data_IF_424661830413
#
_entry.id   IF_424661830413
#
_cell.length_a   1.000
_cell.length_b   1.000
_cell.length_c   1.000
_cell.angle_alpha   90.00
_cell.angle_beta   90.00
_cell.angle_gamma   90.00
#
_symmetry.space_group_name_H-M   'P 1'
#
loop_
_entity.id
_entity.type
_entity.pdbx_description
1 polymer ?
#
# COMPACT_ATOMS: atom_id res chain seq x y z
N UNK A 1 -15.45 -23.84 20.06
CA UNK A 1 -14.49 -23.09 21.43
C UNK A 1 -13.54 -22.20 20.23
N UNK A 2 -13.66 -21.74 19.86
CA UNK A 2 -12.36 -21.05 18.64
C UNK A 2 -11.79 -20.07 19.63
N UNK A 3 -10.82 -19.79 19.98
CA UNK A 3 -10.42 -18.81 20.64
C UNK A 3 -9.99 -17.44 19.37
N UNK A 4 -10.73 -16.24 19.46
CA UNK A 4 -10.54 -14.82 18.87
C UNK A 4 -9.15 -14.72 19.45
N UNK A 5 -7.78 -14.77 18.68
CA UNK A 5 -6.85 -14.69 19.13
C UNK A 5 -6.72 -13.01 19.37
N UNK A 6 -6.03 -12.47 20.55
CA UNK A 6 -6.16 -11.22 20.65
C UNK A 6 -5.63 -10.26 19.58
N UNK A 7 -6.53 -9.06 19.00
CA UNK A 7 -6.14 -7.62 18.63
C UNK A 7 -5.01 -7.20 18.74
N UNK A 8 -4.19 -7.47 18.33
CA UNK A 8 -2.82 -6.60 18.66
C UNK A 8 -2.87 -5.64 17.59
N UNK A 9 -2.58 -4.25 18.71
CA UNK A 9 -2.96 -2.70 17.93
C UNK A 9 -2.17 -3.51 16.15
N UNK A 10 -2.64 -2.89 14.83
CA UNK A 10 -2.57 -3.03 13.70
C UNK A 10 -0.92 -1.97 13.84
N UNK A 11 -0.22 -3.43 13.44
CA UNK A 11 1.42 -2.65 13.58
C UNK A 11 1.90 -1.93 12.27
N UNK A 12 1.62 -0.39 12.27
CA UNK A 12 2.55 0.65 11.62
C UNK A 12 3.45 0.13 11.27
N UNK A 13 3.98 0.49 10.50
CA UNK A 13 5.29 0.06 9.84
C UNK A 13 5.70 1.63 9.20
N UNK A 14 5.17 2.70 8.89
CA UNK A 14 5.17 4.01 8.21
C UNK A 14 4.17 4.86 8.85
N UNK A 15 4.53 5.81 9.40
CA UNK A 15 3.54 6.78 9.84
C UNK A 15 4.09 8.88 9.53
N UNK A 16 4.17 9.15 8.46
CA UNK A 16 4.85 10.51 8.15
C UNK A 16 3.82 11.11 7.67
N UNK A 17 3.97 12.31 7.21
CA UNK A 17 3.37 13.47 6.59
C UNK A 17 1.75 13.42 6.37
N UNK A 18 1.09 11.86 7.02
CA UNK A 18 -0.12 11.76 7.23
C UNK A 18 -0.73 10.73 6.11
N UNK A 19 0.88 9.85 5.48
CA UNK A 19 0.72 8.45 4.77
C UNK A 19 1.36 7.18 6.31
N UNK A 20 0.12 6.81 6.46
CA UNK A 20 0.15 5.47 7.17
C UNK A 20 0.19 4.53 6.17
N UNK A 21 0.95 3.18 6.77
CA UNK A 21 1.15 1.74 6.24
C UNK A 21 0.70 0.64 7.56
N UNK A 22 -0.33 0.01 7.60
CA UNK A 22 -0.39 -0.64 8.76
C UNK A 22 -1.10 -2.07 8.33
N UNK A 23 -0.86 -2.74 9.22
CA UNK A 23 -1.02 -4.56 8.74
C UNK A 23 -2.57 -4.61 8.46
N UNK A 24 -3.11 -4.87 7.67
CA UNK A 24 -4.97 -4.69 7.39
C UNK A 24 -5.10 -5.92 8.13
N UNK A 25 -6.31 -5.80 9.08
CA UNK A 25 -7.36 -6.74 10.07
C UNK A 25 -7.05 -8.62 9.32
N UNK A 26 -7.04 -8.66 8.17
CA UNK A 26 -7.58 -10.00 7.69
C UNK A 26 -6.02 -10.40 6.50
N UNK A 27 -4.80 -9.69 7.11
CA UNK A 27 -3.71 -10.33 6.16
C UNK A 27 -3.23 -11.61 6.35
N UNK A 28 -3.76 -12.37 4.85
CA UNK A 28 -3.42 -14.10 5.37
C UNK A 28 -1.75 -13.34 4.68
N UNK A 29 -1.60 -14.19 5.63
CA UNK A 29 0.65 -14.50 5.91
C UNK A 29 1.42 -12.71 5.55
N UNK A 30 0.45 -11.83 6.16
CA UNK A 30 0.98 -10.61 6.03
C UNK A 30 1.26 -10.11 5.02
N UNK A 31 0.89 -10.41 3.41
CA UNK A 31 0.97 -10.19 2.22
C UNK A 31 0.06 -9.00 1.66
N UNK A 32 -0.90 -8.74 2.60
CA UNK A 32 -1.70 -7.85 2.57
C UNK A 32 -1.65 -6.42 3.55
N UNK A 33 -1.54 -5.09 3.40
CA UNK A 33 -0.84 -4.18 3.84
C UNK A 33 -2.09 -2.87 3.68
N UNK A 34 -2.54 -2.36 4.71
CA UNK A 34 -3.63 -1.10 4.47
C UNK A 34 -2.63 0.06 4.40
N UNK A 35 -3.19 0.94 3.04
CA UNK A 35 -2.23 2.38 3.32
C UNK A 35 -3.47 3.11 3.51
N UNK A 36 -3.08 4.20 4.37
CA UNK A 36 -4.33 5.29 5.30
C UNK A 36 -3.41 6.55 4.54
N UNK A 37 -4.15 7.14 3.64
CA UNK A 37 -4.10 8.34 2.85
C UNK A 37 -4.26 9.57 4.10
N UNK A 38 -3.77 10.59 4.12
CA UNK A 38 -3.34 11.92 4.42
C UNK A 38 -5.39 12.72 4.72
N UNK A 39 -6.32 12.80 6.04
CA UNK A 39 -7.75 13.47 5.85
C UNK A 39 -7.39 14.49 4.49
N UNK A 40 -6.85 15.27 4.21
CA UNK A 40 -6.43 16.50 3.63
C UNK A 40 -6.29 15.78 2.09
N UNK A 41 -6.05 14.79 2.06
CA UNK A 41 -5.71 13.76 0.80
C UNK A 41 -7.03 12.94 0.40
N UNK A 42 -8.12 13.20 1.06
CA UNK A 42 -9.47 13.00 0.24
C UNK A 42 -9.26 13.00 -1.68
N UNK A 43 -8.54 12.22 -2.26
CA UNK A 43 -8.08 12.87 -3.30
C UNK A 43 -8.95 12.28 -4.13
N UNK A 44 -9.01 13.43 -5.20
CA UNK A 44 -9.31 12.93 -6.74
C UNK A 44 -8.48 12.04 -7.17
N UNK A 45 -9.16 10.37 -6.83
CA UNK A 45 -8.65 9.02 -7.33
C UNK A 45 -7.79 8.57 -8.92
N UNK A 46 -8.59 9.92 -9.48
CA UNK A 46 -7.78 10.09 -11.07
C UNK A 46 -6.26 10.67 -10.90
N UNK A 47 -6.35 12.05 -10.09
CA UNK A 47 -5.24 12.93 -9.60
C UNK A 47 -3.82 11.71 -8.89
N UNK A 48 -4.58 11.12 -8.31
CA UNK A 48 -3.82 9.70 -7.19
C UNK A 48 -3.38 8.50 -8.33
N UNK A 49 -4.20 7.92 -9.13
CA UNK A 49 -3.98 7.38 -10.35
C UNK A 49 -2.80 7.77 -11.51
N UNK A 50 -3.31 8.63 -11.97
CA UNK A 50 -2.09 9.29 -12.92
C UNK A 50 -0.59 9.81 -12.35
N UNK A 51 -0.66 10.13 -10.99
CA UNK A 51 1.08 10.72 -10.15
C UNK A 51 1.23 9.31 -10.46
N UNK A 52 0.88 7.87 -9.56
CA UNK A 52 1.32 6.90 -9.81
C UNK A 52 1.79 6.11 -11.28
N UNK A 53 1.27 6.05 -12.44
CA UNK A 53 1.09 5.95 -13.74
C UNK A 53 2.51 7.11 -13.99
N UNK A 54 3.10 8.25 -14.01
CA UNK A 54 3.95 8.90 -14.11
C UNK A 54 5.10 8.57 -13.10
N UNK A 55 4.79 8.18 -11.94
CA UNK A 55 6.03 7.16 -11.54
C UNK A 55 6.30 6.16 -11.76
N UNK A 56 5.73 5.37 -12.78
CA UNK A 56 6.77 4.49 -13.67
C UNK A 56 5.71 2.92 -13.01
N UNK A 57 4.46 3.43 -12.14
CA UNK A 57 3.50 2.56 -12.30
C UNK A 57 2.70 1.83 -13.78
N UNK A 58 2.03 0.96 -13.91
CA UNK A 58 0.90 0.63 -14.82
C UNK A 58 -0.26 -0.40 -14.36
N UNK A 59 -1.65 0.20 -15.08
CA UNK A 59 -2.84 -0.13 -14.49
C UNK A 59 -3.38 -1.78 -14.93
N UNK A 60 -4.08 -2.42 -14.35
CA UNK A 60 -4.35 -3.77 -14.49
C UNK A 60 -6.01 -3.69 -14.56
N UNK A 61 -6.96 -3.69 -15.43
CA UNK A 61 -8.51 -3.06 -15.50
C UNK A 61 -9.25 -4.22 -14.77
N UNK A 62 -9.23 -5.34 -13.96
CA UNK A 62 -10.20 -5.87 -13.70
C UNK A 62 -10.46 -4.78 -11.82
N UNK A 63 -9.27 -3.70 -11.48
CA UNK A 63 -9.58 -2.90 -10.63
C UNK A 63 -8.46 -2.22 -10.47
N UNK A 64 -8.24 -1.14 -10.50
CA UNK A 64 -6.87 -0.33 -10.57
C UNK A 64 -5.66 -0.59 -9.31
N UNK A 65 -5.06 -1.43 -10.61
CA UNK A 65 -3.78 -2.16 -9.72
C UNK A 65 -2.30 -2.06 -10.35
N UNK A 66 -1.52 -1.29 -9.86
CA UNK A 66 -0.30 -0.54 -9.90
C UNK A 66 0.68 -1.96 -9.75
N UNK A 67 1.74 -2.30 -10.78
CA UNK A 67 2.72 -3.17 -10.50
C UNK A 67 3.84 -1.67 -9.86
N UNK A 68 4.79 -1.66 -9.13
CA UNK A 68 5.73 -1.05 -8.81
C UNK A 68 6.93 -1.53 -9.35
N UNK A 69 7.05 -0.86 -10.62
CA UNK A 69 8.48 -1.34 -11.12
C UNK A 69 10.17 -0.54 -10.60
N UNK A 70 9.74 0.28 -9.62
CA UNK A 70 10.72 1.15 -8.61
C UNK A 70 10.71 0.68 -7.32
N UNK A 71 10.31 -0.48 -7.13
CA UNK A 71 10.75 -1.15 -6.20
C UNK A 71 10.72 -2.30 -6.46
N UNK A 72 12.10 -3.30 -5.56
CA UNK A 72 12.31 -4.70 -5.92
C UNK A 72 11.47 -5.55 -5.50
N UNK A 73 10.63 -6.30 -6.50
CA UNK A 73 10.67 -7.56 -5.92
C UNK A 73 8.74 -7.42 -6.10
N UNK A 74 8.14 -7.39 -7.27
CA UNK A 74 6.80 -8.01 -8.49
C UNK A 74 5.45 -7.10 -7.13
N UNK A 75 5.81 -6.23 -6.13
CA UNK A 75 4.95 -5.34 -5.43
C UNK A 75 3.50 -5.00 -6.36
N UNK A 76 2.34 -4.96 -5.52
CA UNK A 76 1.39 -4.27 -6.20
C UNK A 76 0.27 -2.82 -5.01
N UNK A 77 -0.22 -1.91 -5.77
CA UNK A 77 -1.03 -1.62 -5.18
C UNK A 77 -2.32 -1.70 -5.71
N UNK A 78 -3.11 -2.20 -5.16
CA UNK A 78 -5.16 -2.49 -5.63
C UNK A 78 -5.48 -0.96 -5.12
N UNK A 79 -6.25 -0.69 -5.66
CA UNK A 79 -6.93 0.83 -5.58
C UNK A 79 -8.90 0.73 -5.58
N UNK A 80 -9.73 0.50 -4.32
CA UNK A 80 -10.57 0.15 -4.72
C UNK A 80 -11.64 1.13 -4.73
N UNK A 81 -11.63 2.17 -6.00
CA UNK A 81 -12.51 2.94 -6.52
C UNK A 81 -13.33 3.44 -5.55
N UNK A 82 -14.61 2.30 -5.26
CA UNK A 82 -16.07 2.33 -4.33
C UNK A 82 -15.64 2.93 -3.19
N UNK A 83 -14.45 3.05 -2.40
CA UNK A 83 -14.33 3.13 -1.29
C UNK A 83 -13.17 3.70 -0.76
N UNK A 84 -12.23 3.94 -1.86
CA UNK A 84 -10.85 4.88 -1.72
C UNK A 84 -10.31 4.13 -1.35
N UNK A 85 -9.90 3.26 -0.82
CA UNK A 85 -8.97 2.10 -0.34
C UNK A 85 -8.17 1.59 -0.85
N UNK A 86 -7.06 2.12 -0.47
CA UNK A 86 -5.58 1.97 -1.05
C UNK A 86 -4.93 0.19 -0.36
N UNK A 87 -4.81 -0.84 -1.03
CA UNK A 87 -4.02 -1.73 -0.66
C UNK A 87 -2.85 -2.28 -1.31
N UNK A 88 -1.66 -2.42 -0.55
CA UNK A 88 -0.45 -2.98 -0.69
C UNK A 88 -0.64 -4.50 -0.74
N UNK A 89 0.01 -5.01 -1.74
CA UNK A 89 0.04 -6.64 -1.39
C UNK A 89 1.34 -6.63 -2.15
N UNK A 90 2.34 -7.46 -1.34
CA UNK A 90 3.60 -7.50 -1.22
C UNK A 90 3.86 -9.07 -2.22
N UNK A 91 4.73 -9.08 -2.86
CA UNK A 91 4.56 -10.44 -4.07
C UNK A 91 5.07 -12.06 -3.05
N UNK A 92 4.50 -12.88 -3.17
CA UNK A 92 4.39 -14.10 -2.38
C UNK A 92 6.11 -14.66 -2.44
N UNK A 93 7.10 -14.05 -2.77
CA UNK A 93 8.28 -14.63 -2.92
C UNK A 93 8.98 -13.80 -1.81
N UNK A 94 8.41 -13.00 -1.22
CA UNK A 94 9.17 -11.90 -0.23
C UNK A 94 9.23 -12.91 0.88
N UNK A 95 10.31 -13.25 1.53
CA UNK A 95 10.95 -13.56 2.62
C UNK A 95 9.93 -13.23 3.59
N UNK A 96 9.79 -13.84 5.18
CA UNK A 96 8.74 -13.58 5.81
C UNK A 96 9.34 -12.59 6.58
N UNK A 97 10.46 -13.04 6.74
CA UNK A 97 11.71 -11.54 7.72
C UNK A 97 11.68 -10.29 7.01
N UNK A 98 11.52 -10.30 5.62
CA UNK A 98 11.87 -9.24 4.76
C UNK A 98 10.87 -8.55 4.47
N UNK A 99 9.32 -9.06 4.78
CA UNK A 99 8.09 -8.16 4.70
C UNK A 99 7.88 -6.72 5.06
N UNK A 100 8.50 -6.23 6.31
CA UNK A 100 8.15 -5.37 7.15
C UNK A 100 8.80 -4.18 6.64
N UNK A 101 10.45 -4.71 6.19
CA UNK A 101 11.30 -3.67 5.42
C UNK A 101 10.94 -3.62 3.78
N UNK A 102 10.13 -4.60 2.99
CA UNK A 102 9.54 -4.41 1.80
C UNK A 102 8.33 -3.57 1.98
N UNK A 103 7.56 -3.31 2.62
CA UNK A 103 6.59 -2.76 3.12
C UNK A 103 6.70 -1.38 3.48
N UNK A 104 7.83 -1.20 4.44
CA UNK A 104 8.46 0.14 4.58
C UNK A 104 8.92 1.07 3.17
N UNK A 105 9.93 0.41 2.30
CA UNK A 105 10.76 0.71 0.90
C UNK A 105 9.42 1.06 0.29
N UNK A 106 8.27 0.38 -0.08
CA UNK A 106 7.07 0.79 -0.45
C UNK A 106 6.61 1.90 -0.61
N UNK A 107 6.03 2.27 1.06
CA UNK A 107 5.89 3.51 1.76
C UNK A 107 6.74 4.72 1.46
N UNK A 108 7.72 4.64 1.87
CA UNK A 108 8.93 5.55 1.60
C UNK A 108 9.04 6.11 -0.21
N UNK A 109 8.73 5.29 -1.23
CA UNK A 109 8.85 5.35 -2.58
C UNK A 109 7.22 6.34 -3.05
N UNK A 110 6.19 5.63 -2.03
CA UNK A 110 4.97 6.44 -2.59
C UNK A 110 4.83 7.62 -2.09
N UNK A 111 5.69 7.77 -0.68
CA UNK A 111 5.81 9.40 0.23
C UNK A 111 6.05 10.19 -1.09
N UNK A 112 7.37 9.72 -1.85
CA UNK A 112 8.43 10.70 -2.54
C UNK A 112 7.25 10.85 -3.92
N UNK A 113 6.69 9.63 -4.29
CA UNK A 113 5.64 10.19 -5.60
C UNK A 113 4.68 11.11 -5.29
N UNK A 114 4.20 11.03 -4.01
CA UNK A 114 3.10 12.00 -3.72
C UNK A 114 3.62 13.69 -4.33
N UNK A 115 4.92 13.63 -3.20
CA UNK A 115 5.36 15.09 -3.05
C UNK A 115 6.15 15.87 -4.52
N UNK A 116 6.97 14.68 -5.76
CA UNK A 116 7.18 15.50 -6.95
C UNK A 116 6.42 15.78 -7.83
N UNK A 117 5.08 15.23 -7.45
CA UNK A 117 3.88 15.55 -8.25
C UNK A 117 2.95 16.99 -8.15
N UNK A 118 3.32 17.76 -6.63
CA UNK A 118 3.41 18.96 -6.51
C UNK A 118 3.66 20.17 -7.49
#
# INVERSE_FOLDING_TARGET
>A
MTRLRSQGEPLVVWDEGGLRVARAHSCFRELTWQVVLPEAARLDLDAFVGRLLAAGSSEVRIMPTLRLHDVPGDHRLVIVMTTGRVELRLHYLTGAEDRCDAARAVAAWLAEAMTRGS
#
